data_IF_021177862589
#
_entry.id   IF_021177862589
#
_cell.length_a   1.000
_cell.length_b   1.000
_cell.length_c   1.000
_cell.angle_alpha   90.00
_cell.angle_beta   90.00
_cell.angle_gamma   90.00
#
_symmetry.space_group_name_H-M   'P 1'
#
loop_
_entity.id
_entity.type
_entity.pdbx_description
1 polymer ?
#
# COMPACT_ATOMS: atom_id res chain seq x y z
N UNK A 1 -8.60 23.49 -10.05
CA UNK A 1 -7.29 22.23 -9.39
C UNK A 1 -7.17 21.73 -10.47
N UNK A 2 -5.81 21.76 -10.59
CA UNK A 2 -4.84 21.12 -11.72
C UNK A 2 -4.43 19.13 -11.09
N UNK A 3 -5.41 18.31 -11.88
CA UNK A 3 -5.44 17.49 -11.98
C UNK A 3 -4.04 16.18 -12.64
N UNK A 4 -3.20 15.98 -12.20
CA UNK A 4 -1.80 14.99 -12.87
C UNK A 4 -1.82 13.65 -12.85
N UNK A 5 -1.59 12.95 -13.89
CA UNK A 5 -1.53 11.54 -13.90
C UNK A 5 0.03 11.30 -13.33
N UNK A 6 0.36 10.27 -12.78
CA UNK A 6 1.00 10.25 -11.85
C UNK A 6 1.93 8.44 -13.08
N UNK A 7 3.35 8.52 -12.92
CA UNK A 7 4.10 7.75 -14.07
C UNK A 7 5.27 6.87 -13.18
N UNK A 8 5.42 6.16 -12.82
CA UNK A 8 6.87 5.70 -11.92
C UNK A 8 7.40 4.27 -12.98
N UNK A 9 8.36 3.73 -12.86
CA UNK A 9 8.60 2.49 -13.19
C UNK A 9 8.59 1.50 -12.31
N UNK A 10 6.97 0.87 -12.41
CA UNK A 10 6.24 -0.11 -11.38
C UNK A 10 5.62 -1.27 -13.03
N UNK A 11 5.40 -1.97 -13.01
CA UNK A 11 4.91 -3.11 -13.92
C UNK A 11 3.54 -2.50 -14.15
N UNK A 12 2.95 -2.04 -15.57
CA UNK A 12 1.74 -1.30 -15.68
C UNK A 12 0.77 -2.09 -15.79
N UNK A 13 -0.66 -1.65 -15.59
CA UNK A 13 -1.64 -2.65 -15.27
C UNK A 13 -1.96 -2.96 -17.15
N UNK A 14 -3.06 -4.14 -17.38
CA UNK A 14 -3.14 -4.15 -18.37
C UNK A 14 -5.11 -3.92 -18.38
N UNK A 15 -5.49 -3.78 -17.35
CA UNK A 15 -6.50 -3.43 -17.03
C UNK A 15 -6.68 -1.47 -17.71
N UNK A 16 -7.77 -1.00 -17.81
CA UNK A 16 -7.97 0.85 -18.26
C UNK A 16 -7.92 1.41 -16.80
N UNK A 17 -6.48 1.75 -16.02
CA UNK A 17 -6.68 2.36 -15.04
C UNK A 17 -5.66 3.31 -15.33
N UNK A 18 -5.85 4.27 -14.33
CA UNK A 18 -4.08 5.23 -13.94
C UNK A 18 -3.28 5.01 -12.51
N UNK A 19 -1.90 4.33 -12.90
CA UNK A 19 -1.17 4.18 -11.43
C UNK A 19 -1.48 4.80 -10.24
N UNK A 20 -1.49 6.27 -10.87
CA UNK A 20 -2.68 7.17 -9.39
C UNK A 20 -2.50 8.80 -10.35
N UNK A 21 -2.94 9.80 -9.27
CA UNK A 21 -3.28 11.08 -9.73
C UNK A 21 -3.06 11.94 -8.72
N UNK A 22 -2.28 13.05 -8.61
CA UNK A 22 -1.76 13.96 -8.24
C UNK A 22 -2.90 15.22 -8.18
N UNK A 23 -3.68 15.70 -7.54
CA UNK A 23 -4.80 16.80 -7.26
C UNK A 23 -4.93 17.40 -5.54
N UNK A 24 -4.80 18.70 -6.21
CA UNK A 24 -4.76 19.62 -4.87
C UNK A 24 -3.61 19.36 -3.46
N UNK A 25 -2.36 19.07 -4.30
CA UNK A 25 -1.26 18.36 -3.10
C UNK A 25 -1.37 16.83 -2.38
N UNK A 26 -2.69 16.50 -2.73
CA UNK A 26 -2.55 14.80 -2.48
C UNK A 26 -2.87 14.23 -3.60
N UNK A 27 -2.29 13.19 -3.08
CA UNK A 27 -1.79 11.56 -3.68
C UNK A 27 -2.86 10.73 -3.62
N UNK A 28 -3.42 10.27 -5.09
CA UNK A 28 -4.74 8.85 -4.85
C UNK A 28 -3.93 7.78 -5.78
N UNK A 29 -3.14 6.65 -5.25
CA UNK A 29 -2.80 5.88 -5.97
C UNK A 29 -4.39 4.28 -6.48
N UNK A 30 -3.91 4.39 -6.90
CA UNK A 30 -4.58 3.05 -7.41
C UNK A 30 -4.13 1.64 -6.34
N UNK A 31 -5.10 0.33 -6.48
CA UNK A 31 -4.61 -0.55 -5.43
C UNK A 31 -3.63 -1.25 -6.57
N UNK A 32 -2.83 -1.46 -5.44
CA UNK A 32 -1.49 -2.76 -6.26
C UNK A 32 -1.71 -3.81 -5.68
N UNK A 33 -1.24 -5.19 -6.50
CA UNK A 33 -1.49 -6.27 -6.46
C UNK A 33 0.11 -6.60 -6.52
N UNK A 34 0.71 -7.78 -6.24
CA UNK A 34 1.70 -8.38 -6.37
C UNK A 34 2.11 -9.04 -7.72
N UNK A 35 2.12 -8.11 -8.72
CA UNK A 35 1.69 -9.00 -9.97
C UNK A 35 3.56 -7.97 -10.85
N UNK A 36 3.81 -8.67 -12.02
CA UNK A 36 4.32 -7.90 -12.83
C UNK A 36 3.56 -8.03 -14.32
N UNK A 37 1.86 -8.26 -14.13
CA UNK A 37 0.96 -8.18 -14.93
C UNK A 37 1.23 -9.49 -16.68
N UNK A 38 2.48 -9.62 -16.35
CA UNK A 38 3.51 -10.98 -17.59
C UNK A 38 3.10 -12.09 -17.32
N UNK A 39 3.86 -11.97 -15.80
CA UNK A 39 3.73 -14.04 -15.58
C UNK A 39 3.15 -13.89 -14.18
N UNK A 40 2.08 -13.27 -13.51
CA UNK A 40 1.79 -13.47 -12.18
C UNK A 40 2.16 -12.66 -11.49
N UNK A 41 2.16 -13.96 -10.14
CA UNK A 41 3.40 -13.48 -9.14
C UNK A 41 5.09 -13.47 -9.47
N UNK A 42 5.68 -12.04 -9.79
CA UNK A 42 6.95 -12.63 -9.60
C UNK A 42 7.44 -13.58 -8.84
N UNK A 43 8.45 -13.81 -9.03
CA UNK A 43 9.40 -14.81 -8.18
C UNK A 43 10.11 -13.93 -7.20
N UNK A 44 10.14 -12.80 -6.88
CA UNK A 44 10.86 -12.30 -5.75
C UNK A 44 10.04 -11.97 -4.89
N UNK A 45 8.35 -12.26 -5.64
CA UNK A 45 7.28 -11.94 -4.38
C UNK A 45 6.55 -13.45 -3.81
N UNK A 46 7.51 -14.47 -4.31
CA UNK A 46 7.47 -15.51 -3.90
C UNK A 46 8.63 -16.58 -2.90
N UNK A 47 8.18 -17.74 -2.08
CA UNK A 47 8.85 -17.73 -1.06
C UNK A 47 9.56 -19.45 -2.40
N UNK A 48 11.23 -19.28 -1.90
CA UNK A 48 11.68 -20.66 -2.81
C UNK A 48 10.95 -21.53 -2.15
N UNK A 49 10.64 -22.62 -3.59
CA UNK A 49 9.90 -24.19 -2.77
C UNK A 49 10.91 -24.92 -2.48
N UNK A 50 11.80 -24.91 -2.17
CA UNK A 50 12.81 -25.92 -2.18
C UNK A 50 13.55 -25.36 -0.03
N UNK A 51 13.18 -24.19 -0.08
CA UNK A 51 13.45 -23.66 1.29
C UNK A 51 12.06 -23.07 1.80
N UNK A 52 10.84 -23.43 1.52
CA UNK A 52 9.59 -23.52 2.33
C UNK A 52 9.57 -22.56 3.84
N UNK A 53 10.77 -23.16 4.51
CA UNK A 53 10.73 -22.63 5.64
C UNK A 53 11.47 -21.20 6.58
N UNK A 54 11.58 -20.70 5.11
CA UNK A 54 12.50 -19.22 5.44
C UNK A 54 11.94 -18.50 4.75
N UNK A 55 10.60 -18.77 4.51
CA UNK A 55 9.61 -17.72 3.58
C UNK A 55 8.54 -17.47 4.06
N UNK A 56 7.40 -16.80 3.90
CA UNK A 56 5.92 -16.63 4.56
C UNK A 56 5.99 -15.30 2.71
N UNK A 57 5.39 -16.23 2.57
CA UNK A 57 4.40 -15.49 0.41
C UNK A 57 4.18 -14.06 1.34
N UNK A 58 3.13 -14.39 1.91
CA UNK A 58 2.54 -12.63 2.48
C UNK A 58 3.30 -11.85 2.98
N UNK A 59 4.39 -11.79 3.61
CA UNK A 59 6.09 -11.39 3.28
C UNK A 59 6.05 -10.46 2.40
N UNK A 60 7.06 -11.65 1.35
CA UNK A 60 7.35 -11.09 0.53
C UNK A 60 6.62 -10.39 -0.42
N UNK A 61 5.19 -10.80 -0.69
CA UNK A 61 4.41 -10.36 -1.76
C UNK A 61 3.47 -8.62 -1.31
N UNK A 62 3.41 -8.38 0.43
CA UNK A 62 3.76 -6.92 0.74
C UNK A 62 4.60 -6.25 0.90
N UNK A 63 5.90 -6.66 1.13
CA UNK A 63 6.88 -5.74 0.31
C UNK A 63 7.17 -5.40 -0.92
N UNK A 64 6.97 -6.33 -1.91
CA UNK A 64 6.75 -6.54 -3.55
C UNK A 64 5.45 -5.10 -3.89
N UNK A 65 4.45 -5.03 -3.01
CA UNK A 65 3.22 -4.26 -3.11
C UNK A 65 4.22 -2.54 -2.79
N UNK A 66 4.28 -2.58 -1.54
CA UNK A 66 5.37 -1.60 -0.81
C UNK A 66 6.26 -0.82 -1.67
N UNK A 67 6.89 -1.49 -2.06
CA UNK A 67 8.20 -1.61 -2.88
C UNK A 67 7.59 -0.59 -3.88
N UNK A 68 6.42 -1.33 -4.74
CA UNK A 68 6.01 -0.41 -6.01
C UNK A 68 5.03 0.89 -5.59
N UNK A 69 4.49 1.02 -4.49
CA UNK A 69 3.54 2.53 -4.04
C UNK A 69 4.85 3.55 -3.49
N UNK A 70 5.92 2.78 -3.02
CA UNK A 70 6.79 3.45 -2.61
C UNK A 70 7.69 4.49 -4.38
N UNK A 71 7.54 4.05 -5.20
CA UNK A 71 7.85 4.40 -6.37
C UNK A 71 6.85 5.19 -6.90
N UNK A 72 5.91 4.83 -6.90
CA UNK A 72 4.53 5.97 -7.21
C UNK A 72 4.44 6.88 -6.70
N UNK A 73 4.64 6.75 -4.83
CA UNK A 73 5.08 8.27 -4.25
C UNK A 73 6.14 9.15 -4.27
N UNK A 74 6.84 8.54 -5.08
CA UNK A 74 8.31 8.89 -5.17
C UNK A 74 8.47 9.87 -6.27
N UNK A 75 7.77 9.38 -7.28
CA UNK A 75 7.30 9.86 -8.85
C UNK A 75 5.85 11.12 -8.84
N UNK A 76 5.46 11.15 -7.88
CA UNK A 76 4.69 11.81 -7.37
C UNK A 76 5.09 13.22 -6.68
N UNK A 77 6.35 13.24 -5.98
CA UNK A 77 7.02 13.62 -5.32
C UNK A 77 6.45 13.78 -4.12
N UNK A 78 6.25 12.81 -3.50
CA UNK A 78 5.80 12.67 -2.22
C UNK A 78 6.85 11.07 -1.73
N UNK A 79 5.89 10.18 -0.63
CA UNK A 79 7.06 9.17 0.20
C UNK A 79 6.19 8.50 0.85
N UNK A 80 6.32 7.25 1.51
CA UNK A 80 5.16 6.65 2.36
C UNK A 80 5.10 7.32 3.56
N UNK A 81 6.12 8.06 3.98
CA UNK A 81 5.76 8.92 5.61
C UNK A 81 4.75 10.22 5.07
N UNK A 82 4.41 10.29 4.32
CA UNK A 82 3.69 11.45 3.65
C UNK A 82 2.06 10.35 3.39
N UNK A 83 2.00 9.38 3.62
CA UNK A 83 0.25 8.58 3.68
C UNK A 83 -0.34 9.07 4.91
N UNK A 84 -1.42 9.58 4.73
CA UNK A 84 -2.96 9.35 5.39
C UNK A 84 -3.71 8.71 5.59
N UNK A 85 -4.00 7.49 3.83
CA UNK A 85 -5.15 6.84 4.67
C UNK A 85 -4.19 5.29 3.55
N UNK A 86 -4.75 4.29 3.85
CA UNK A 86 -4.14 3.02 3.65
C UNK A 86 -5.68 2.06 4.00
N UNK A 87 -5.90 1.17 2.39
CA UNK A 87 -6.77 0.35 2.85
C UNK A 87 -5.83 -0.85 2.38
N UNK A 88 -6.26 -2.02 3.18
CA UNK A 88 -5.53 -2.96 2.58
C UNK A 88 -6.38 -4.42 2.70
N UNK A 89 -6.31 -4.82 1.54
CA UNK A 89 -7.49 -6.28 1.06
C UNK A 89 -6.66 -7.48 1.33
N UNK A 90 -6.88 -8.46 2.27
CA UNK A 90 -6.47 -9.81 2.40
C UNK A 90 -7.22 -10.91 2.40
N UNK A 91 -6.64 -11.91 1.49
CA UNK A 91 -7.87 -12.97 1.11
C UNK A 91 -8.04 -14.05 1.81
N UNK A 92 -6.81 -14.17 3.09
CA UNK A 92 -6.85 -14.77 4.32
C UNK A 92 -6.63 -13.77 5.41
N UNK A 93 -7.27 -13.80 6.22
CA UNK A 93 -7.42 -12.97 7.98
C UNK A 93 -6.02 -13.42 8.52
N UNK A 94 -5.79 -14.65 8.55
CA UNK A 94 -4.98 -15.47 9.20
C UNK A 94 -3.42 -14.73 8.62
N UNK A 95 -3.47 -14.58 7.86
CA UNK A 95 -2.40 -13.71 7.17
C UNK A 95 -1.77 -11.86 7.99
N UNK A 96 -2.59 -11.27 8.72
CA UNK A 96 -2.80 -10.81 9.20
C UNK A 96 -1.68 -10.13 10.07
N UNK A 97 -1.02 -10.91 10.91
CA UNK A 97 0.26 -10.95 11.80
C UNK A 97 1.13 -10.46 10.96
N UNK A 98 1.26 -11.51 9.61
CA UNK A 98 2.63 -11.36 9.01
C UNK A 98 2.40 -10.51 8.21
N UNK A 99 1.69 -9.84 7.62
CA UNK A 99 1.76 -8.83 7.18
C UNK A 99 1.64 -7.70 7.35
N UNK A 100 1.09 -7.53 9.10
CA UNK A 100 1.23 -6.10 10.05
C UNK A 100 2.95 -6.33 10.83
N UNK A 101 3.53 -7.43 10.68
CA UNK A 101 4.97 -6.84 10.55
C UNK A 101 5.78 -6.74 9.27
N UNK A 102 5.21 -6.71 8.20
CA UNK A 102 6.05 -5.97 7.35
C UNK A 102 5.33 -4.59 7.17
N UNK A 103 4.72 -4.41 7.21
CA UNK A 103 3.69 -3.17 7.29
C UNK A 103 4.31 -2.18 8.41
N UNK A 104 4.79 -2.29 9.92
CA UNK A 104 5.86 -1.91 10.62
C UNK A 104 7.26 -1.57 10.35
N UNK A 105 8.07 -2.14 8.99
CA UNK A 105 9.47 -2.20 8.47
C UNK A 105 8.95 -0.58 7.75
N UNK A 106 7.94 -0.61 7.17
CA UNK A 106 7.76 0.95 6.22
C UNK A 106 7.35 2.06 6.82
N UNK A 107 6.30 1.52 7.45
CA UNK A 107 5.64 3.19 8.33
C UNK A 107 6.11 2.96 9.78
N UNK A 108 7.16 4.06 9.96
CA UNK A 108 7.40 4.46 11.11
C UNK A 108 6.32 5.27 11.96
N UNK A 109 5.74 6.07 11.37
CA UNK A 109 4.16 7.29 11.51
C UNK A 109 3.41 6.22 10.99
N UNK A 110 2.79 5.55 10.88
CA UNK A 110 1.22 4.90 10.48
C UNK A 110 0.47 5.24 10.17
N UNK A 111 -0.39 5.45 8.73
CA UNK A 111 -1.60 6.17 8.45
C UNK A 111 -2.84 5.63 8.84
N UNK A 112 -4.06 6.12 8.87
CA UNK A 112 -5.08 6.09 9.13
C UNK A 112 -5.18 4.70 8.50
N UNK A 113 -5.13 3.27 8.57
CA UNK A 113 -5.48 2.09 7.77
C UNK A 113 -6.54 1.29 7.91
N UNK A 114 -7.63 1.05 7.25
CA UNK A 114 -8.61 -0.26 7.35
C UNK A 114 -7.93 -1.27 6.48
N UNK A 115 -7.97 -2.67 7.19
CA UNK A 115 -7.88 -3.61 7.23
C UNK A 115 -8.72 -4.62 6.46
N UNK A 116 -9.17 -5.29 5.59
CA UNK A 116 -10.43 -6.26 5.17
C UNK A 116 -10.25 -7.75 4.87
N UNK A 117 -10.66 -8.74 4.88
CA UNK A 117 -10.52 -9.90 4.01
C UNK A 117 -11.55 -9.57 3.42
N UNK A 118 -10.78 -10.26 1.93
CA UNK A 118 -12.12 -10.16 0.62
C UNK A 118 -11.92 -11.91 0.15
N UNK A 119 -12.81 -12.21 -0.26
CA UNK A 119 -13.25 -13.63 -1.54
C UNK A 119 -12.42 -14.06 -2.28
N UNK A 120 -11.34 -12.83 -2.78
CA UNK A 120 -11.01 -13.02 -4.29
C UNK A 120 -9.88 -11.73 -4.91
N UNK A 121 -9.14 -11.89 -4.94
CA UNK A 121 -8.27 -10.56 -6.00
C UNK A 121 -8.22 -10.75 -7.27
N UNK A 122 -7.90 -9.72 -8.16
CA UNK A 122 -7.80 -9.75 -9.83
C UNK A 122 -6.84 -10.74 -10.10
N UNK A 123 -5.97 -11.05 -9.33
CA UNK A 123 -4.36 -11.87 -9.90
C UNK A 123 -4.83 -13.16 -8.87
N UNK A 124 -4.48 -13.93 -9.22
CA UNK A 124 -4.78 -15.09 -8.73
C UNK A 124 -3.51 -15.43 -7.68
N UNK A 125 -3.78 -15.96 -6.75
CA UNK A 125 -2.55 -16.34 -5.52
C UNK A 125 -1.48 -15.00 -5.32
N UNK A 126 -2.57 -13.74 -5.28
CA UNK A 126 -2.06 -12.55 -4.64
C UNK A 126 -2.32 -12.42 -3.37
N UNK A 127 -2.88 -12.76 -2.87
CA UNK A 127 -3.25 -12.78 -0.98
C UNK A 127 -3.15 -11.37 -0.62
N UNK A 128 -3.02 -10.36 -1.07
CA UNK A 128 -3.04 -8.95 -0.25
C UNK A 128 -3.04 -7.79 -1.85
N UNK A 129 -3.68 -6.84 -1.61
CA UNK A 129 -3.89 -5.80 -2.28
C UNK A 129 -4.05 -4.20 -1.54
N UNK A 130 -3.00 -3.16 -1.61
CA UNK A 130 -2.89 -2.07 -1.39
C UNK A 130 -2.92 -1.21 -1.72
N UNK A 131 -4.30 -0.23 -1.38
CA UNK A 131 -4.36 1.59 -2.20
C UNK A 131 -4.03 2.27 -0.74
N UNK A 132 -3.47 3.50 -1.56
CA UNK A 132 -2.65 4.66 -0.45
C UNK A 132 -3.07 5.76 -1.21
N UNK A 133 -3.43 7.09 0.16
CA UNK A 133 -3.70 8.40 -0.37
C UNK A 133 -2.81 8.95 0.52
N UNK A 134 -1.83 9.95 0.05
CA UNK A 134 -1.07 10.48 0.58
C UNK A 134 -1.00 11.86 -0.10
N UNK A 135 -0.02 12.65 0.61
CA UNK A 135 -0.12 14.45 0.10
C UNK A 135 1.76 14.27 0.07
N UNK A 136 1.83 15.50 -0.81
CA UNK A 136 2.94 16.05 -1.12
C UNK A 136 3.25 17.32 -0.13
N UNK A 137 4.99 17.07 0.67
CA UNK A 137 5.21 17.86 1.24
C UNK A 137 5.66 19.49 0.93
N UNK A 138 4.85 20.33 1.60
CA UNK A 138 4.43 22.04 0.98
C UNK A 138 3.47 22.43 0.20
N UNK A 139 2.98 21.43 -0.42
CA UNK A 139 1.72 21.80 -0.93
C UNK A 139 0.47 21.98 0.15
N UNK A 140 0.61 21.17 0.95
CA UNK A 140 -0.77 20.87 2.26
C UNK A 140 0.20 20.76 3.25
N UNK A 141 -1.03 20.90 4.11
CA UNK A 141 -0.36 20.83 5.74
C UNK A 141 -1.30 19.60 6.44
N UNK A 142 -0.45 18.47 6.60
CA UNK A 142 -1.07 17.67 7.27
C UNK A 142 -0.35 17.71 8.83
N UNK A 143 -1.82 17.15 9.53
CA UNK A 143 -1.99 16.73 10.86
C UNK A 143 -2.89 15.43 11.81
N UNK A 144 -2.06 14.74 12.64
CA UNK A 144 -2.37 13.71 12.88
C UNK A 144 -3.46 14.43 13.70
N UNK A 145 -4.83 13.61 13.80
CA UNK A 145 -5.58 13.75 14.98
C UNK A 145 -5.94 12.64 16.09
N UNK A 146 -6.32 13.06 17.16
CA UNK A 146 -6.51 11.99 18.41
C UNK A 146 -7.69 12.53 19.31
N UNK A 147 -8.19 11.78 19.37
CA UNK A 147 -9.70 11.36 20.39
C UNK A 147 -9.32 10.58 21.37
N UNK A 148 -10.22 10.62 22.10
CA UNK A 148 -10.37 10.05 23.58
C UNK A 148 -11.21 8.46 23.08
N UNK A 149 -11.25 7.73 21.39
CA UNK A 149 -11.86 6.58 21.73
C UNK A 149 -10.48 5.71 21.99
N UNK A 150 -10.98 3.93 22.07
CA UNK A 150 -9.75 3.24 22.58
C UNK A 150 -8.39 3.57 21.47
N UNK A 151 -7.43 3.19 21.78
CA UNK A 151 -6.72 3.23 20.93
C UNK A 151 -6.63 1.88 20.58
N UNK A 152 -6.17 1.76 19.16
CA UNK A 152 -6.10 0.56 18.23
C UNK A 152 -4.62 -0.07 18.51
N UNK A 153 -4.56 -2.02 18.52
CA UNK A 153 -3.39 -2.62 18.99
C UNK A 153 -2.79 -3.00 18.02
N UNK A 154 -3.15 -2.79 16.60
CA UNK A 154 -2.58 -2.66 15.05
C UNK A 154 -2.00 -1.09 15.14
N UNK A 155 -0.98 -1.25 14.36
CA UNK A 155 -0.23 0.25 13.87
C UNK A 155 -0.89 0.67 12.65
N UNK A 156 -2.03 1.35 13.48
CA UNK A 156 -2.31 2.78 12.21
C UNK A 156 -3.07 3.99 13.14
N UNK A 157 -2.61 5.01 12.69
CA UNK A 157 -3.35 6.72 13.26
C UNK A 157 -4.91 6.53 12.95
N UNK A 158 -5.66 7.17 13.92
CA UNK A 158 -6.91 7.30 14.19
C UNK A 158 -7.48 8.35 12.74
N UNK A 159 -7.13 9.02 12.61
CA UNK A 159 -7.16 10.05 11.28
C UNK A 159 -6.27 11.21 11.15
N UNK A 160 -5.94 11.87 9.83
CA UNK A 160 -5.30 12.99 9.73
C UNK A 160 -6.32 14.18 9.42
N UNK A 161 -5.98 15.30 9.62
CA UNK A 161 -6.36 16.40 8.78
C UNK A 161 -5.50 17.29 7.73
N UNK A 162 -5.78 17.16 6.48
CA UNK A 162 -5.31 17.52 5.30
C UNK A 162 -5.59 19.04 5.04
N UNK A 163 -4.83 20.34 4.72
CA UNK A 163 -5.40 21.30 4.42
C UNK A 163 -5.07 22.85 5.07
#
# INVERSE_FOLDING_TARGET
MKVDAVKSDIPQPLANYTEAFRAGGLVFAAGQLPTDFVNGIPEQAKSDPNFPFYGSDIKKRTRYVLDNLTKTFEAAGSSLDHIVKAQVFLEDLEEFDAFDEVWKEYFTTPPARTTVGTTGLLVKDAMIEIDLIGYVPGDVKCTAVKSDIPQPLAAYTEAFQVG
#
